data_IF_511830229416
#
_entry.id   IF_511830229416
#
_cell.length_a   1.000
_cell.length_b   1.000
_cell.length_c   1.000
_cell.angle_alpha   90.00
_cell.angle_beta   90.00
_cell.angle_gamma   90.00
#
_symmetry.space_group_name_H-M   'P 1'
#
loop_
_entity.id
_entity.type
_entity.pdbx_description
1 polymer ?
#
# COMPACT_ATOMS: atom_id res chain seq x y z
N UNK A 1 -39.06 26.35 9.68
CA UNK A 1 -38.89 25.42 10.18
C UNK A 1 -37.83 24.68 10.33
N UNK A 2 -37.03 24.68 10.65
CA UNK A 2 -35.67 24.59 11.10
C UNK A 2 -35.29 23.09 11.59
N UNK A 3 -34.86 22.19 10.96
CA UNK A 3 -34.96 20.87 11.24
C UNK A 3 -33.91 20.74 12.14
N UNK A 4 -34.04 20.62 13.56
CA UNK A 4 -33.34 20.18 14.79
C UNK A 4 -32.45 18.53 13.77
N UNK A 5 -31.56 18.82 13.41
CA UNK A 5 -30.75 16.92 13.37
C UNK A 5 -30.81 16.50 14.82
N UNK A 6 -31.04 15.61 15.28
CA UNK A 6 -30.96 15.13 16.39
C UNK A 6 -29.33 14.76 16.41
N UNK A 7 -28.46 14.88 17.66
CA UNK A 7 -27.08 14.52 18.01
C UNK A 7 -26.90 13.44 17.68
N UNK A 8 -25.73 12.67 17.42
CA UNK A 8 -25.47 11.59 17.44
C UNK A 8 -24.51 10.98 18.90
N UNK A 9 -25.61 9.73 18.96
CA UNK A 9 -25.35 9.26 20.17
C UNK A 9 -23.84 8.84 20.40
N UNK A 10 -23.42 8.51 21.84
CA UNK A 10 -22.08 8.67 21.77
C UNK A 10 -21.54 7.22 22.11
N UNK A 11 -22.22 5.95 21.72
CA UNK A 11 -22.05 5.15 20.85
C UNK A 11 -21.88 4.49 19.31
N UNK A 12 -22.35 5.41 18.82
CA UNK A 12 -22.67 5.69 17.27
C UNK A 12 -21.03 6.81 16.88
N UNK A 13 -20.76 7.66 18.07
CA UNK A 13 -19.03 8.23 17.66
C UNK A 13 -18.35 7.22 17.98
N UNK A 14 -18.14 6.56 19.17
CA UNK A 14 -16.60 5.32 18.96
C UNK A 14 -16.96 4.49 17.92
N UNK A 15 -18.44 3.95 17.51
CA UNK A 15 -18.26 3.15 16.45
C UNK A 15 -17.52 3.62 15.14
N UNK A 16 -17.86 4.81 15.03
CA UNK A 16 -17.37 5.31 13.83
C UNK A 16 -16.14 5.73 14.43
N UNK A 17 -14.95 6.37 14.80
CA UNK A 17 -13.78 6.05 15.47
C UNK A 17 -13.06 4.75 15.36
N UNK A 18 -13.77 3.64 15.90
CA UNK A 18 -13.39 2.39 15.59
C UNK A 18 -13.33 1.79 14.09
N UNK A 19 -14.27 2.28 13.24
CA UNK A 19 -14.25 1.91 11.50
C UNK A 19 -13.26 3.03 10.90
N UNK A 20 -12.83 4.21 11.85
CA UNK A 20 -11.92 4.96 11.26
C UNK A 20 -10.38 4.19 11.24
N UNK A 21 -9.94 4.01 12.59
CA UNK A 21 -8.94 3.05 13.18
C UNK A 21 -8.55 2.01 12.06
N UNK A 22 -9.92 0.80 12.07
CA UNK A 22 -9.05 -0.21 11.10
C UNK A 22 -9.42 0.54 9.61
N UNK A 23 -10.17 1.59 9.19
CA UNK A 23 -9.37 2.14 7.54
C UNK A 23 -8.25 1.90 7.65
N UNK A 24 -7.64 2.61 8.67
CA UNK A 24 -6.09 3.28 8.27
C UNK A 24 -5.35 2.27 8.28
N UNK A 25 -5.45 1.20 9.27
CA UNK A 25 -5.01 -0.21 9.35
C UNK A 25 -4.95 -0.59 8.14
N UNK A 26 -6.10 -1.08 7.65
CA UNK A 26 -6.45 -1.99 6.12
C UNK A 26 -5.48 -0.64 5.12
N UNK A 27 -5.82 0.16 5.10
CA UNK A 27 -4.77 0.91 4.36
C UNK A 27 -3.29 0.91 4.61
N UNK A 28 -3.10 1.06 5.43
CA UNK A 28 -1.53 0.63 5.94
C UNK A 28 -0.89 -0.56 5.25
N UNK A 29 -1.71 -1.73 5.79
CA UNK A 29 -1.21 -3.29 5.04
C UNK A 29 -1.82 -3.16 3.46
N UNK A 30 -2.77 -2.74 2.81
CA UNK A 30 -2.44 -2.92 1.44
C UNK A 30 -1.32 -2.01 1.04
N UNK A 31 -1.06 -0.86 1.82
CA UNK A 31 0.25 -0.18 1.14
C UNK A 31 1.87 -1.28 0.66
N UNK A 32 2.01 -1.42 2.53
CA UNK A 32 2.71 -2.40 2.73
C UNK A 32 2.55 -3.95 1.93
N UNK A 33 1.77 -4.39 1.48
CA UNK A 33 2.22 -5.24 0.79
C UNK A 33 1.90 -5.21 -1.34
N UNK A 34 1.75 -3.86 -1.41
CA UNK A 34 1.95 -3.45 -3.11
C UNK A 34 3.44 -3.09 -2.95
N UNK A 35 4.45 -2.51 -1.76
CA UNK A 35 5.85 -2.59 -2.00
C UNK A 35 6.33 -3.32 -1.77
N UNK A 36 5.79 -4.76 -0.86
CA UNK A 36 6.32 -6.29 -1.11
C UNK A 36 6.75 -6.75 -2.52
N UNK A 37 5.10 -6.52 -3.36
CA UNK A 37 5.08 -7.00 -4.05
C UNK A 37 6.02 -6.53 -5.55
N UNK A 38 6.20 -4.98 -5.26
CA UNK A 38 7.00 -4.54 -6.16
C UNK A 38 8.49 -5.31 -5.92
N UNK A 39 8.94 -5.14 -4.59
CA UNK A 39 10.30 -5.86 -4.18
C UNK A 39 10.56 -7.22 -4.81
N UNK A 40 9.64 -7.80 -5.38
CA UNK A 40 8.96 -9.24 -5.49
C UNK A 40 9.20 -9.38 -6.85
N UNK A 41 9.02 -8.41 -8.01
CA UNK A 41 8.58 -8.54 -9.34
C UNK A 41 10.12 -7.58 -9.85
N UNK A 42 10.93 -6.72 -9.16
CA UNK A 42 12.25 -6.40 -9.25
C UNK A 42 13.08 -6.99 -9.12
N UNK A 43 12.87 -8.42 -8.37
CA UNK A 43 13.76 -9.26 -7.95
C UNK A 43 13.62 -10.78 -8.77
N UNK A 44 12.52 -10.70 -9.39
CA UNK A 44 12.01 -11.64 -10.24
C UNK A 44 12.40 -11.03 -12.00
N UNK A 45 12.49 -9.86 -12.29
CA UNK A 45 12.95 -8.98 -13.53
C UNK A 45 14.67 -9.42 -13.48
N UNK A 46 15.30 -9.51 -12.44
CA UNK A 46 16.65 -9.39 -12.59
C UNK A 46 16.87 -11.23 -12.77
N UNK A 47 16.09 -12.12 -12.04
CA UNK A 47 16.78 -13.21 -12.23
C UNK A 47 16.21 -13.74 -13.31
N UNK A 48 15.12 -13.20 -14.34
CA UNK A 48 15.15 -13.42 -15.97
C UNK A 48 16.36 -12.56 -17.07
N UNK A 49 16.85 -11.61 -16.61
CA UNK A 49 17.94 -10.95 -17.39
C UNK A 49 19.22 -11.78 -17.28
N UNK A 50 20.04 -11.72 -18.37
CA UNK A 50 21.27 -12.18 -18.47
C UNK A 50 22.25 -11.96 -17.40
N UNK A 51 22.29 -13.21 -17.05
CA UNK A 51 22.56 -13.68 -15.88
C UNK A 51 24.35 -12.78 -15.54
N UNK A 52 24.78 -13.04 -14.06
CA UNK A 52 25.99 -13.07 -13.75
C UNK A 52 26.92 -13.05 -14.00
N UNK A 53 26.95 -14.06 -14.89
CA UNK A 53 28.07 -14.52 -16.09
C UNK A 53 28.52 -13.22 -16.90
N UNK A 54 27.99 -12.55 -17.39
CA UNK A 54 28.26 -11.31 -18.32
C UNK A 54 28.76 -9.83 -17.89
N UNK A 55 28.68 -9.49 -16.43
CA UNK A 55 28.79 -8.41 -15.76
C UNK A 55 29.42 -8.90 -14.37
N UNK A 56 30.05 -9.33 -14.14
CA UNK A 56 30.75 -10.14 -12.75
C UNK A 56 31.81 -9.47 -11.95
N UNK A 57 31.58 -7.88 -11.94
CA UNK A 57 32.36 -7.13 -11.27
C UNK A 57 31.27 -6.86 -9.55
N UNK A 58 31.98 -7.15 -8.65
CA UNK A 58 31.21 -6.58 -7.13
C UNK A 58 31.02 -5.00 -7.22
N UNK A 59 31.67 -4.18 -7.97
CA UNK A 59 31.36 -3.25 -7.83
C UNK A 59 29.97 -2.79 -8.73
N UNK A 60 29.92 -3.24 -9.83
CA UNK A 60 28.40 -3.46 -10.39
C UNK A 60 27.34 -3.83 -9.72
N UNK A 61 27.63 -4.72 -8.74
CA UNK A 61 26.69 -5.30 -7.79
C UNK A 61 26.39 -4.68 -6.74
N UNK A 62 27.16 -3.57 -6.29
CA UNK A 62 27.01 -2.65 -5.75
C UNK A 62 26.29 -1.54 -5.94
N UNK A 63 26.57 -1.00 -7.20
CA UNK A 63 25.86 0.64 -7.65
C UNK A 63 24.64 0.15 -8.19
N UNK A 64 24.51 -1.02 -8.48
CA UNK A 64 22.81 -1.91 -8.87
C UNK A 64 22.13 -1.77 -7.26
N UNK A 65 22.64 -2.27 -6.55
CA UNK A 65 21.82 -2.46 -5.22
C UNK A 65 21.63 -0.94 -4.61
N UNK A 66 22.30 -0.45 -4.95
CA UNK A 66 21.81 1.25 -4.25
C UNK A 66 21.11 2.17 -5.65
N UNK A 67 21.11 1.89 -6.56
CA UNK A 67 20.18 2.07 -7.75
C UNK A 67 18.84 1.66 -6.88
N UNK A 68 18.71 0.17 -6.90
CA UNK A 68 17.33 -0.61 -6.52
C UNK A 68 16.90 0.22 -5.58
N UNK A 69 17.61 0.73 -4.12
CA UNK A 69 17.23 1.38 -3.20
C UNK A 69 16.71 2.67 -3.85
N UNK A 70 17.31 3.14 -4.13
CA UNK A 70 16.79 4.74 -4.67
C UNK A 70 15.46 4.51 -5.61
N UNK A 71 15.28 3.48 -6.39
CA UNK A 71 14.64 3.71 -7.37
C UNK A 71 13.12 2.57 -6.60
N UNK A 72 13.50 1.85 -5.70
CA UNK A 72 12.34 1.04 -4.54
C UNK A 72 12.11 2.66 -4.02
N UNK A 73 12.75 3.61 -3.40
CA UNK A 73 12.23 4.67 -2.42
C UNK A 73 12.06 5.42 -3.44
N UNK A 74 11.95 5.56 -4.19
CA UNK A 74 11.31 6.79 -5.42
C UNK A 74 10.02 6.13 -6.37
N UNK A 75 10.02 4.76 -6.37
CA UNK A 75 9.24 4.05 -7.11
C UNK A 75 7.67 4.14 -6.27
N UNK A 76 8.36 3.50 -5.40
CA UNK A 76 7.14 3.55 -3.92
C UNK A 76 6.33 4.57 -3.53
N UNK A 77 6.68 5.53 -4.01
CA UNK A 77 5.94 6.63 -3.70
C UNK A 77 5.43 6.89 -5.33
N UNK A 78 5.99 6.91 -6.66
CA UNK A 78 5.49 7.27 -7.38
C UNK A 78 4.83 6.29 -8.72
N UNK A 79 4.99 5.01 -8.53
CA UNK A 79 4.54 3.49 -9.20
C UNK A 79 2.79 3.05 -8.85
N UNK A 80 2.29 3.82 -7.62
CA UNK A 80 1.35 3.27 -7.06
C UNK A 80 0.54 2.75 -8.17
N UNK A 81 0.75 1.36 -8.04
CA UNK A 81 0.19 0.63 -9.09
C UNK A 81 -1.46 0.16 -9.00
N UNK A 82 -2.21 1.08 -8.01
CA UNK A 82 -3.22 0.50 -7.70
C UNK A 82 -3.44 -0.55 -6.93
N UNK A 83 -2.89 -1.34 -6.63
CA UNK A 83 -2.91 -2.75 -5.93
C UNK A 83 -3.60 -2.85 -4.39
N UNK A 84 -2.42 -1.57 -3.67
CA UNK A 84 -3.34 -1.25 -2.56
C UNK A 84 -4.55 -0.75 -2.43
N UNK A 85 -5.01 0.27 -3.71
CA UNK A 85 -6.36 0.41 -3.99
C UNK A 85 -7.31 -0.62 -3.86
N UNK A 86 -6.86 -1.29 -4.64
CA UNK A 86 -8.19 -2.51 -5.26
C UNK A 86 -8.04 -3.55 -3.51
N UNK A 87 -7.22 -3.88 -3.32
CA UNK A 87 -7.13 -4.65 -1.96
C UNK A 87 -8.19 -3.48 -0.93
N UNK A 88 -7.63 -2.77 -0.71
CA UNK A 88 -8.99 -1.76 -0.07
C UNK A 88 -10.07 -1.98 0.07
N UNK A 89 -10.13 -1.91 -1.64
CA UNK A 89 -11.35 -1.73 -1.80
C UNK A 89 -11.88 -3.45 -1.73
N UNK A 90 -11.46 -4.04 -1.59
CA UNK A 90 -12.19 -5.56 -1.65
C UNK A 90 -12.32 -6.07 -0.45
N UNK A 91 -11.48 -5.27 0.54
CA UNK A 91 -11.57 -6.19 2.19
C UNK A 91 -12.06 -5.18 2.75
N UNK A 92 -12.43 -3.79 2.89
CA UNK A 92 -13.07 -2.67 3.62
C UNK A 92 -14.41 -3.01 3.74
N UNK A 93 -15.24 -3.73 3.03
CA UNK A 93 -16.31 -4.39 3.32
C UNK A 93 -16.28 -5.36 4.42
N UNK A 94 -15.66 -6.31 3.95
CA UNK A 94 -15.51 -7.88 5.11
C UNK A 94 -14.95 -7.01 6.18
N UNK A 95 -14.28 -6.06 6.38
CA UNK A 95 -13.54 -5.75 7.59
C UNK A 95 -14.80 -4.58 8.57
N UNK A 96 -15.97 -4.26 7.63
CA UNK A 96 -17.05 -3.85 8.33
C UNK A 96 -16.67 -2.31 8.41
N UNK A 97 -15.78 -1.69 7.44
CA UNK A 97 -15.35 -0.35 7.26
C UNK A 97 -16.42 0.32 5.78
N UNK A 98 -17.57 0.57 6.50
CA UNK A 98 -18.40 1.39 5.48
C UNK A 98 -18.07 2.24 4.36
N UNK A 99 -17.82 3.01 3.49
CA UNK A 99 -17.49 3.91 2.96
C UNK A 99 -18.56 4.64 3.46
N UNK A 100 -18.32 6.12 3.83
CA UNK A 100 -18.95 7.28 3.69
C UNK A 100 -19.10 7.70 2.29
N UNK A 101 -20.09 7.43 2.21
CA UNK A 101 -20.80 7.90 0.87
C UNK A 101 -21.36 9.40 0.92
N UNK A 102 -19.86 10.56 0.61
CA UNK A 102 -20.02 11.74 0.09
C UNK A 102 -21.33 12.18 -0.88
#
# INVERSE_FOLDING_TARGET
METIRPDPSPDALRRAESAGSRGEKLRAAAEGFEELFLQKMLQAARAGGPGDDLLGSSAVTRTRSMLDTELARSGAGAARLGLAEAIYRHMAPSAGIAEDET
#
